data_IF_569132334555
#
_entry.id   IF_569132334555
#
_cell.length_a   1.000
_cell.length_b   1.000
_cell.length_c   1.000
_cell.angle_alpha   90.00
_cell.angle_beta   90.00
_cell.angle_gamma   90.00
#
_symmetry.space_group_name_H-M   'P 1'
#
loop_
_entity.id
_entity.type
_entity.pdbx_description
1 polymer ?
#
# COMPACT_ATOMS: atom_id res chain seq x y z
N UNK A 1 -13.21 39.85 4.36
CA UNK A 1 -13.81 38.59 4.52
C UNK A 1 -13.27 37.65 5.29
N UNK A 2 -14.49 36.85 5.73
CA UNK A 2 -13.71 35.93 6.87
C UNK A 2 -13.17 34.93 6.24
N UNK A 3 -12.28 33.63 6.62
CA UNK A 3 -11.43 33.03 6.21
C UNK A 3 -11.99 31.46 6.32
N UNK A 4 -12.44 30.65 5.14
CA UNK A 4 -13.34 29.45 5.44
C UNK A 4 -12.30 28.88 6.31
N UNK A 5 -12.69 27.81 6.85
CA UNK A 5 -12.45 26.65 8.19
C UNK A 5 -13.20 25.52 8.01
N UNK A 6 -12.68 24.59 7.96
CA UNK A 6 -13.04 22.92 7.61
C UNK A 6 -13.23 22.02 8.78
N UNK A 7 -14.56 21.95 9.06
CA UNK A 7 -15.09 21.58 10.42
C UNK A 7 -14.06 20.71 10.57
N UNK A 8 -13.59 19.81 10.32
CA UNK A 8 -12.85 18.25 9.91
C UNK A 8 -11.57 17.77 9.63
N UNK A 9 -10.57 19.28 9.59
CA UNK A 9 -9.64 19.61 9.12
C UNK A 9 -8.31 18.61 9.86
N UNK A 10 -9.04 18.98 11.50
CA UNK A 10 -7.58 17.97 11.72
C UNK A 10 -7.68 16.40 11.70
N UNK A 11 -9.44 15.93 12.01
CA UNK A 11 -9.13 14.71 11.14
C UNK A 11 -9.21 13.87 10.28
N UNK A 12 -9.39 14.82 8.97
CA UNK A 12 -9.02 14.41 7.56
C UNK A 12 -7.08 14.37 7.51
N UNK A 13 -6.62 15.35 8.30
CA UNK A 13 -5.01 15.41 8.61
C UNK A 13 -4.78 14.30 9.00
N UNK A 14 -4.83 13.48 10.64
CA UNK A 14 -5.46 12.25 10.97
C UNK A 14 -5.54 10.86 10.26
N UNK A 15 -6.50 10.78 9.43
CA UNK A 15 -6.91 9.96 8.74
C UNK A 15 -5.92 9.55 7.49
N UNK A 16 -5.50 10.49 6.54
CA UNK A 16 -4.25 10.72 6.00
C UNK A 16 -3.08 10.30 6.26
N UNK A 17 -2.33 10.50 7.44
CA UNK A 17 -1.38 9.71 8.09
C UNK A 17 -1.14 8.56 8.47
N UNK A 18 -2.71 8.15 8.86
CA UNK A 18 -3.14 6.27 9.45
C UNK A 18 -2.67 6.32 7.62
N UNK A 19 -3.60 6.84 6.64
CA UNK A 19 -3.40 5.55 5.38
C UNK A 19 -1.94 5.73 4.82
N UNK A 20 -1.12 7.08 4.75
CA UNK A 20 0.29 6.80 4.90
C UNK A 20 1.08 5.28 5.58
N UNK A 21 1.01 6.06 6.63
CA UNK A 21 1.29 4.42 7.69
C UNK A 21 1.01 3.02 6.81
N UNK A 22 -0.28 2.78 6.22
CA UNK A 22 -0.63 1.42 5.93
C UNK A 22 0.19 1.18 4.66
N UNK A 23 0.10 2.47 3.91
CA UNK A 23 0.95 2.25 2.57
C UNK A 23 2.34 2.07 2.65
N UNK A 24 2.93 2.46 3.62
CA UNK A 24 4.41 2.15 3.91
C UNK A 24 4.16 0.62 4.48
N UNK A 25 3.61 0.25 5.41
CA UNK A 25 3.49 -1.26 5.74
C UNK A 25 3.53 -2.34 4.76
N UNK A 26 2.57 -2.40 3.95
CA UNK A 26 1.80 -3.00 2.47
C UNK A 26 3.33 -3.09 1.81
N UNK A 27 3.81 -1.69 1.41
CA UNK A 27 5.49 -1.77 0.68
C UNK A 27 6.37 -2.30 1.30
N UNK A 28 6.55 -2.57 2.85
CA UNK A 28 7.50 -3.39 3.43
C UNK A 28 7.31 -5.07 2.97
N UNK A 29 5.66 -4.91 3.23
CA UNK A 29 5.38 -6.46 3.07
C UNK A 29 5.82 -6.89 1.66
N UNK A 30 5.62 -6.27 0.97
CA UNK A 30 5.48 -6.12 -0.92
C UNK A 30 7.37 -6.55 -1.20
N UNK A 31 8.07 -6.14 -0.45
CA UNK A 31 9.39 -6.08 -0.68
C UNK A 31 9.61 -7.17 0.57
N UNK A 32 9.14 -7.66 0.99
CA UNK A 32 9.70 -8.85 2.18
C UNK A 32 9.16 -9.71 0.95
N UNK A 33 8.23 -10.14 0.38
CA UNK A 33 7.71 -11.06 -0.07
C UNK A 33 8.58 -11.08 -1.80
N UNK A 34 8.90 -10.39 -2.22
CA UNK A 34 10.11 -10.65 -3.60
C UNK A 34 11.21 -10.72 -3.09
N UNK A 35 11.62 -10.36 -2.02
CA UNK A 35 12.89 -11.15 -1.78
C UNK A 35 12.79 -12.91 -1.06
N UNK A 36 11.98 -12.97 -0.69
CA UNK A 36 11.31 -14.55 -0.33
C UNK A 36 10.91 -14.93 -1.38
N UNK A 37 10.96 -14.32 -2.48
CA UNK A 37 9.97 -15.31 -3.95
C UNK A 37 11.90 -15.05 -4.60
N UNK A 38 12.54 -14.38 -4.41
CA UNK A 38 13.98 -14.13 -4.76
C UNK A 38 15.00 -15.40 -4.42
N UNK A 39 14.70 -15.44 -3.03
CA UNK A 39 15.58 -16.74 -2.60
C UNK A 39 14.93 -17.75 -2.69
N UNK A 40 14.33 -17.99 -2.55
CA UNK A 40 13.52 -19.52 -3.14
C UNK A 40 13.53 -19.61 -4.64
N UNK A 41 13.81 -18.65 -5.87
CA UNK A 41 14.23 -18.79 -7.35
C UNK A 41 16.22 -18.97 -7.31
N UNK A 42 16.83 -18.80 -6.38
CA UNK A 42 18.28 -19.28 -6.22
C UNK A 42 18.33 -20.53 -5.60
N UNK A 43 17.88 -21.20 -4.46
CA UNK A 43 17.54 -22.22 -4.04
C UNK A 43 17.07 -23.19 -4.89
N UNK A 44 15.88 -23.01 -5.79
CA UNK A 44 15.88 -23.83 -6.99
C UNK A 44 16.73 -24.37 -7.88
N UNK A 45 17.52 -23.38 -8.34
CA UNK A 45 18.53 -23.67 -9.26
C UNK A 45 19.98 -24.34 -8.82
N UNK A 46 20.23 -23.71 -6.99
CA UNK A 46 20.98 -24.60 -6.85
C UNK A 46 20.84 -25.98 -6.57
N UNK A 47 19.44 -26.44 -6.11
CA UNK A 47 18.98 -27.97 -6.18
C UNK A 47 19.22 -28.36 -7.94
N UNK A 48 18.77 -27.85 -8.64
CA UNK A 48 19.06 -28.43 -10.06
C UNK A 48 20.30 -28.57 -10.66
N UNK A 49 21.42 -27.39 -10.24
CA UNK A 49 22.70 -27.50 -10.23
C UNK A 49 22.94 -29.01 -9.59
N UNK A 50 23.09 -28.87 -7.76
CA UNK A 50 23.39 -30.33 -7.77
C UNK A 50 22.53 -32.03 -8.33
N UNK A 51 21.35 -31.58 -8.78
CA UNK A 51 20.92 -33.10 -10.13
C UNK A 51 22.05 -32.91 -10.82
N UNK A 52 22.40 -32.05 -11.37
CA UNK A 52 23.13 -32.63 -12.27
C UNK A 52 24.91 -32.74 -11.96
N UNK A 53 25.41 -32.28 -10.57
CA UNK A 53 26.53 -33.02 -10.11
C UNK A 53 26.55 -34.69 -10.09
N UNK A 54 25.29 -34.81 -9.04
CA UNK A 54 25.11 -35.99 -9.00
C UNK A 54 24.63 -37.03 -10.55
N UNK A 55 24.25 -36.55 -11.30
CA UNK A 55 24.10 -37.36 -12.18
C UNK A 55 25.14 -37.40 -13.19
N UNK A 56 26.23 -36.37 -13.06
CA UNK A 56 27.33 -36.02 -13.66
C UNK A 56 28.24 -37.61 -12.86
N UNK A 57 28.55 -37.36 -11.41
CA UNK A 57 29.29 -38.26 -10.62
C UNK A 57 28.62 -39.72 -10.63
N UNK A 58 27.17 -39.72 -10.90
CA UNK A 58 26.74 -41.41 -11.75
C UNK A 58 27.21 -42.15 -12.79
N UNK A 59 27.37 -41.03 -13.97
CA UNK A 59 27.80 -41.09 -15.31
C UNK A 59 29.16 -41.76 -15.05
N UNK A 60 30.19 -41.25 -13.98
CA UNK A 60 31.87 -41.27 -14.15
C UNK A 60 32.17 -42.42 -13.56
N UNK A 61 31.29 -43.14 -12.46
CA UNK A 61 31.37 -43.92 -11.77
C UNK A 61 32.23 -43.14 -10.52
N UNK A 62 32.03 -41.92 -10.27
CA UNK A 62 32.38 -41.07 -8.88
C UNK A 62 32.22 -41.35 -7.45
N UNK A 63 33.05 -41.68 -6.66
CA UNK A 63 33.12 -41.52 -5.27
C UNK A 63 32.00 -41.59 -4.54
N UNK A 64 31.27 -42.91 -3.82
CA UNK A 64 30.29 -43.10 -3.24
C UNK A 64 29.75 -42.27 -2.07
N UNK A 65 31.20 -41.42 -1.31
CA UNK A 65 31.28 -40.80 -0.19
C UNK A 65 30.47 -39.72 -0.51
N UNK A 66 30.93 -38.70 -1.77
CA UNK A 66 30.36 -37.59 -2.55
C UNK A 66 29.27 -37.89 -2.63
N UNK A 67 28.87 -38.80 -3.18
CA UNK A 67 27.30 -39.11 -4.18
C UNK A 67 26.16 -38.32 -2.59
N UNK A 68 26.65 -39.92 -1.37
CA UNK A 68 26.25 -39.70 -0.08
C UNK A 68 25.75 -38.06 0.72
N UNK A 69 27.03 -37.80 0.27
CA UNK A 69 27.05 -35.82 0.62
C UNK A 69 26.01 -34.93 -0.11
N UNK A 70 26.35 -35.08 -1.29
CA UNK A 70 24.90 -34.44 -1.72
C UNK A 70 23.61 -34.86 -1.97
N UNK A 71 23.56 -36.19 -2.00
CA UNK A 71 22.11 -36.58 -1.70
C UNK A 71 21.47 -36.17 -0.40
N UNK A 72 21.66 -36.23 0.63
CA UNK A 72 21.72 -35.54 2.14
C UNK A 72 21.49 -33.98 2.12
N UNK A 73 22.34 -33.42 1.19
CA UNK A 73 22.42 -31.54 0.49
C UNK A 73 21.02 -31.41 0.25
N UNK A 74 20.54 -32.12 -1.18
CA UNK A 74 19.84 -31.77 -2.10
C UNK A 74 18.56 -32.56 -1.03
N UNK A 75 18.42 -33.39 -0.38
CA UNK A 75 17.57 -33.47 0.75
C UNK A 75 16.76 -32.61 1.68
N UNK A 76 17.93 -31.90 2.77
CA UNK A 76 17.95 -30.60 2.93
C UNK A 76 17.46 -29.47 2.06
N UNK A 77 17.91 -28.84 0.99
CA UNK A 77 17.34 -28.07 0.11
C UNK A 77 16.47 -28.02 0.03
N UNK A 78 15.35 -29.31 -0.39
CA UNK A 78 14.14 -29.43 -0.78
C UNK A 78 13.52 -29.26 0.43
N UNK A 79 13.63 -29.91 1.94
CA UNK A 79 12.58 -29.16 2.91
C UNK A 79 12.87 -27.35 3.51
N UNK A 80 14.18 -26.99 2.84
CA UNK A 80 13.99 -25.30 3.16
C UNK A 80 13.39 -24.92 1.76
N UNK A 81 12.98 -25.39 0.65
CA UNK A 81 12.12 -25.01 -0.38
C UNK A 81 10.69 -25.06 -0.03
N UNK A 82 10.55 -26.40 0.81
CA UNK A 82 8.94 -26.39 1.62
C UNK A 82 9.03 -25.25 2.20
N UNK A 83 9.89 -24.86 3.45
CA UNK A 83 9.70 -23.44 4.28
C UNK A 83 9.54 -22.95 3.63
N UNK A 84 10.66 -22.31 2.34
CA UNK A 84 10.29 -21.01 1.66
C UNK A 84 9.09 -20.90 1.49
N UNK A 85 8.43 -22.14 0.92
CA UNK A 85 7.33 -21.71 0.37
C UNK A 85 5.63 -21.53 1.01
N UNK A 86 6.19 -22.08 2.29
CA UNK A 86 5.16 -21.81 3.90
C UNK A 86 5.45 -20.33 4.15
N UNK A 87 6.76 -19.68 4.07
CA UNK A 87 7.10 -18.41 4.09
C UNK A 87 6.11 -17.36 3.05
N UNK A 88 6.35 -17.82 1.60
CA UNK A 88 6.29 -16.75 0.92
C UNK A 88 4.58 -17.36 0.56
N UNK A 89 3.79 -18.27 1.45
CA UNK A 89 2.39 -18.05 1.37
C UNK A 89 1.83 -17.30 2.48
N UNK A 90 2.22 -17.15 3.64
CA UNK A 90 2.05 -16.51 4.56
C UNK A 90 2.45 -14.92 4.41
N UNK A 91 3.17 -14.30 3.51
CA UNK A 91 3.68 -13.13 2.92
C UNK A 91 2.57 -12.73 2.39
N UNK A 92 1.84 -13.50 1.30
CA UNK A 92 0.94 -12.94 0.34
C UNK A 92 -0.33 -12.80 1.18
N UNK A 93 -0.42 -13.60 2.04
CA UNK A 93 -1.87 -13.58 2.89
C UNK A 93 -1.47 -11.81 4.09
N UNK A 94 -0.44 -12.35 4.47
CA UNK A 94 -0.30 -10.65 4.87
C UNK A 94 -0.64 -9.70 3.66
N UNK A 95 0.00 -9.43 3.14
CA UNK A 95 -0.19 -8.60 1.48
C UNK A 95 -1.45 -8.69 1.41
N UNK A 96 -2.63 -9.47 1.19
CA UNK A 96 -3.64 -9.16 1.18
C UNK A 96 -4.44 -8.82 2.15
N UNK A 97 -4.34 -9.04 3.26
CA UNK A 97 -4.66 -8.40 4.49
C UNK A 97 -4.40 -6.79 4.56
N UNK A 98 -3.35 -6.56 3.81
CA UNK A 98 -2.35 -5.06 4.15
C UNK A 98 -3.44 -4.37 3.47
N UNK A 99 -3.63 -4.66 2.05
CA UNK A 99 -4.23 -4.35 0.79
C UNK A 99 -5.89 -3.82 1.26
N UNK A 100 -6.44 -4.84 2.26
CA UNK A 100 -7.89 -4.94 2.65
C UNK A 100 -7.80 -3.72 3.50
N UNK A 101 -7.08 -3.37 4.35
CA UNK A 101 -7.06 -2.20 5.18
C UNK A 101 -6.87 -0.64 4.60
N UNK A 102 -5.53 -0.85 3.88
CA UNK A 102 -5.28 0.05 2.80
C UNK A 102 -6.98 0.80 2.05
N UNK A 103 -7.32 -0.31 1.77
CA UNK A 103 -8.97 -0.05 0.46
C UNK A 103 -9.76 0.68 1.65
N UNK A 104 -9.70 -0.04 3.26
CA UNK A 104 -10.79 0.71 3.85
C UNK A 104 -10.74 2.00 4.52
N UNK A 105 -9.49 1.98 4.28
CA UNK A 105 -9.16 3.30 4.86
C UNK A 105 -8.95 4.56 4.22
N UNK A 106 -8.63 4.10 2.59
CA UNK A 106 -9.28 4.99 1.41
C UNK A 106 -10.18 5.37 1.49
N UNK A 107 -11.40 4.79 1.53
CA UNK A 107 -12.61 4.97 1.35
C UNK A 107 -13.03 5.73 2.46
N UNK A 108 -12.57 5.85 3.76
CA UNK A 108 -13.01 6.66 4.90
C UNK A 108 -11.99 8.14 4.91
N UNK A 109 -11.05 8.06 4.23
CA UNK A 109 -9.89 9.54 3.93
C UNK A 109 -11.16 10.47 2.80
N UNK A 110 -11.46 9.39 1.63
CA UNK A 110 -12.32 9.68 0.67
C UNK A 110 -13.75 10.44 0.82
N UNK A 111 -14.37 9.81 1.87
CA UNK A 111 -15.79 10.19 2.69
C UNK A 111 -15.30 11.79 3.14
N UNK A 112 -14.54 11.82 3.93
CA UNK A 112 -13.93 13.44 4.50
C UNK A 112 -13.65 14.09 3.39
N UNK A 113 -13.08 13.71 2.27
CA UNK A 113 -12.76 14.55 1.04
C UNK A 113 -13.79 15.29 0.37
N UNK A 114 -15.05 14.52 0.24
CA UNK A 114 -16.27 14.71 -0.11
C UNK A 114 -17.44 15.82 0.89
N UNK A 115 -16.80 15.41 1.93
CA UNK A 115 -17.40 16.27 2.79
C UNK A 115 -17.07 17.53 3.02
N UNK A 116 -15.80 17.64 2.68
CA UNK A 116 -14.59 19.08 2.56
C UNK A 116 -15.23 19.92 1.40
N UNK A 117 -15.47 19.60 0.17
CA UNK A 117 -15.45 19.75 -0.94
C UNK A 117 -16.90 20.63 -0.69
N UNK A 118 -17.90 19.92 -0.29
CA UNK A 118 -19.41 20.41 0.28
C UNK A 118 -19.38 21.30 1.28
N UNK A 119 -18.65 21.72 2.42
CA UNK A 119 -18.61 22.70 3.20
C UNK A 119 -18.40 23.98 2.16
N UNK A 120 -17.07 23.64 1.65
CA UNK A 120 -16.36 24.86 0.16
C UNK A 120 -17.78 25.27 -0.43
N UNK A 121 -18.67 24.40 -1.37
CA UNK A 121 -19.32 24.70 -2.01
C UNK A 121 -20.32 25.38 -1.11
N UNK A 122 -20.88 24.93 -0.57
CA UNK A 122 -21.83 25.93 0.96
C UNK A 122 -21.38 27.56 1.24
N UNK A 123 -20.31 27.50 1.79
CA UNK A 123 -19.42 28.67 1.86
C UNK A 123 -19.31 29.75 0.71
N UNK A 124 -18.63 28.65 -0.47
CA UNK A 124 -19.26 30.36 -1.48
C UNK A 124 -20.62 30.81 -1.96
N UNK A 125 -20.96 29.82 -1.74
CA UNK A 125 -22.73 29.95 -2.50
C UNK A 125 -23.04 30.71 -0.65
N UNK A 126 -22.98 30.74 0.44
CA UNK A 126 -23.13 32.02 1.63
C UNK A 126 -22.08 33.13 0.99
N UNK A 127 -21.09 33.29 0.89
CA UNK A 127 -19.90 34.33 0.31
C UNK A 127 -20.64 35.19 -1.09
N UNK A 128 -21.62 34.76 -2.06
CA UNK A 128 -22.14 35.09 -3.26
C UNK A 128 -22.99 35.60 -2.74
N UNK A 129 -23.61 35.17 -1.94
CA UNK A 129 -25.34 35.93 -1.78
C UNK A 129 -24.84 36.76 -0.58
N UNK A 130 -23.75 36.73 0.46
CA UNK A 130 -23.52 38.10 1.11
C UNK A 130 -22.88 39.44 0.12
N UNK A 131 -22.19 38.89 -0.63
CA UNK A 131 -22.18 40.16 -1.69
C UNK A 131 -22.97 40.66 -2.68
N UNK A 132 -24.33 39.79 -3.12
CA UNK A 132 -25.10 40.60 -3.40
C UNK A 132 -26.18 41.33 -2.72
N UNK A 133 -26.56 40.67 -1.28
CA UNK A 133 -26.63 41.87 -0.53
C UNK A 133 -26.38 43.09 -0.38
N UNK A 134 -24.80 43.33 -0.09
CA UNK A 134 -23.84 44.20 -0.27
C UNK A 134 -24.08 45.41 -1.08
N UNK A 135 -24.35 44.77 -2.62
CA UNK A 135 -24.78 45.35 -3.78
C UNK A 135 -25.60 45.94 -4.12
N UNK A 136 -26.73 45.38 -3.51
CA UNK A 136 -27.82 45.68 -3.36
C UNK A 136 -29.03 46.91 -2.59
N UNK A 137 -27.90 46.82 -1.03
CA UNK A 137 -28.15 47.47 -0.42
C UNK A 137 -27.51 48.85 -0.50
N UNK A 138 -26.07 48.72 -1.17
CA UNK A 138 -25.77 49.39 -1.78
C UNK A 138 -25.89 51.01 -2.88
N UNK A 139 -26.95 49.89 -3.58
CA UNK A 139 -27.37 50.16 -4.74
C UNK A 139 -28.77 50.97 -4.20
N UNK A 140 -29.10 50.62 -3.40
CA UNK A 140 -30.52 51.30 -2.43
C UNK A 140 -30.49 52.44 -1.90
N UNK A 141 -29.59 52.76 -1.36
CA UNK A 141 -29.05 53.81 -0.50
C UNK A 141 -28.55 54.75 -1.50
N UNK A 142 -27.82 54.62 -2.93
CA UNK A 142 -27.64 55.49 -3.53
C UNK A 142 -28.68 56.21 -4.43
N UNK A 143 -30.21 55.02 -4.09
CA UNK A 143 -31.27 55.78 -5.18
C UNK A 143 -32.05 57.25 -3.91
N UNK A 144 -31.75 56.16 -2.40
CA UNK A 144 -33.02 57.41 -1.52
C UNK A 144 -32.02 58.93 -1.48
N UNK A 145 -30.69 58.87 -1.95
CA UNK A 145 -29.75 60.20 -1.61
C UNK A 145 -29.97 61.06 -3.19
N UNK A 146 -30.72 61.05 -4.34
CA UNK A 146 -30.95 61.49 -5.58
C UNK A 146 -32.21 62.20 -5.69
N UNK A 147 -33.11 61.57 -4.21
CA UNK A 147 -34.66 62.42 -4.37
C UNK A 147 -34.21 63.30 -3.27
#
# INVERSE_FOLDING_TARGET
MKRFSYRFEGLQNVRGIELDNLRMDMRSIEHQLELAQLQLHEMQAELETSYEEIARLRASRGGTVMLESLNGYTALLRHRLQEQNGLIARRQHELEQARLRVSEKHRETKVLEKHREQQFGIYLQDMERDMQREMDESAGNMGNQLD
#
